data_IF_116775256681
#
_entry.id   IF_116775256681
#
_cell.length_a   1.000
_cell.length_b   1.000
_cell.length_c   1.000
_cell.angle_alpha   90.00
_cell.angle_beta   90.00
_cell.angle_gamma   90.00
#
_symmetry.space_group_name_H-M   'P 1'
#
loop_
_entity.id
_entity.type
_entity.pdbx_description
1 polymer ?
#
# COMPACT_ATOMS: atom_id res chain seq x y z
N UNK A 1 27.64 -75.79 -49.82
CA UNK A 1 28.74 -75.11 -49.76
C UNK A 1 27.79 -73.46 -49.33
N UNK A 2 27.99 -73.17 -47.90
CA UNK A 2 28.81 -72.74 -46.83
C UNK A 2 29.28 -71.76 -47.71
N UNK A 3 28.53 -70.09 -46.57
CA UNK A 3 29.31 -68.94 -46.29
C UNK A 3 28.18 -68.71 -45.27
N UNK A 4 29.15 -68.71 -44.36
CA UNK A 4 28.97 -68.19 -42.96
C UNK A 4 29.04 -66.71 -43.23
N UNK A 5 28.84 -65.62 -42.79
CA UNK A 5 29.25 -65.14 -41.38
C UNK A 5 28.12 -63.90 -40.71
N UNK A 6 27.76 -63.86 -39.31
CA UNK A 6 26.78 -62.92 -38.73
C UNK A 6 27.64 -61.42 -38.25
N UNK A 7 26.47 -60.74 -38.10
CA UNK A 7 26.58 -58.90 -37.23
C UNK A 7 26.07 -58.47 -37.98
N UNK A 8 24.89 -57.88 -37.22
CA UNK A 8 24.70 -57.09 -35.46
C UNK A 8 23.28 -57.18 -34.93
N UNK A 9 22.72 -57.90 -34.09
CA UNK A 9 21.96 -56.99 -33.40
C UNK A 9 21.03 -55.86 -33.25
N UNK A 10 19.63 -56.16 -32.79
CA UNK A 10 18.59 -55.47 -32.20
C UNK A 10 18.60 -54.63 -31.81
N UNK A 11 18.43 -53.24 -31.83
CA UNK A 11 18.50 -52.59 -30.97
C UNK A 11 17.24 -50.93 -31.24
N UNK A 12 16.32 -51.21 -30.20
CA UNK A 12 14.63 -50.95 -30.03
C UNK A 12 15.22 -48.87 -30.03
N UNK A 13 13.97 -48.47 -31.15
CA UNK A 13 13.65 -47.62 -30.91
C UNK A 13 13.45 -46.99 -29.04
N UNK A 14 14.08 -45.81 -29.20
CA UNK A 14 13.73 -44.71 -28.07
C UNK A 14 13.78 -43.74 -28.41
N UNK A 15 12.87 -42.64 -29.04
CA UNK A 15 12.74 -41.14 -28.86
C UNK A 15 12.77 -40.76 -27.66
N UNK A 16 13.71 -39.86 -27.70
CA UNK A 16 13.49 -38.75 -26.11
C UNK A 16 14.52 -37.82 -26.65
N UNK A 17 13.97 -36.65 -27.23
CA UNK A 17 14.16 -35.10 -26.32
C UNK A 17 15.48 -35.02 -26.98
N UNK A 18 15.68 -33.78 -28.15
CA UNK A 18 16.99 -32.74 -28.20
C UNK A 18 16.73 -31.82 -27.65
N UNK A 19 17.76 -31.87 -26.76
CA UNK A 19 17.83 -30.78 -25.44
C UNK A 19 18.66 -29.22 -26.63
N UNK A 20 18.01 -28.86 -27.42
CA UNK A 20 18.29 -27.39 -27.75
C UNK A 20 18.81 -26.50 -26.76
N UNK A 21 20.25 -26.48 -26.54
CA UNK A 21 20.55 -25.06 -26.24
C UNK A 21 20.06 -23.83 -26.35
N UNK A 22 19.44 -23.53 -25.55
CA UNK A 22 18.42 -22.37 -26.04
C UNK A 22 18.60 -21.47 -25.03
N UNK A 23 19.91 -20.70 -25.06
CA UNK A 23 20.14 -18.90 -24.15
C UNK A 23 18.58 -19.24 -23.08
N UNK A 24 18.84 -18.58 -21.96
CA UNK A 24 17.56 -18.24 -21.06
C UNK A 24 17.10 -16.90 -21.99
N UNK A 25 15.90 -17.09 -22.12
CA UNK A 25 15.31 -15.46 -22.50
C UNK A 25 15.34 -14.59 -22.09
N UNK A 26 15.77 -13.36 -22.91
CA UNK A 26 16.47 -12.12 -22.89
C UNK A 26 15.80 -11.71 -21.18
N UNK A 27 16.52 -11.15 -20.18
CA UNK A 27 16.27 -10.17 -18.97
C UNK A 27 15.30 -8.74 -19.84
N UNK A 28 14.20 -8.59 -19.35
CA UNK A 28 13.31 -7.90 -19.50
C UNK A 28 12.20 -7.87 -20.48
N UNK A 29 11.12 -8.55 -20.59
CA UNK A 29 9.98 -7.88 -21.29
C UNK A 29 9.39 -6.48 -20.87
N UNK A 30 10.13 -5.27 -21.04
CA UNK A 30 9.73 -3.90 -20.55
C UNK A 30 8.25 -3.94 -21.50
N UNK A 31 7.31 -3.69 -20.88
CA UNK A 31 5.63 -3.01 -21.21
C UNK A 31 4.93 -2.86 -19.68
N UNK A 32 5.18 -3.80 -18.41
CA UNK A 32 4.33 -3.66 -17.03
C UNK A 32 4.61 -2.45 -16.52
N UNK A 33 2.99 -1.79 -16.60
CA UNK A 33 3.51 -0.74 -15.43
C UNK A 33 3.59 -1.34 -14.00
N UNK A 34 4.40 -0.33 -13.41
CA UNK A 34 5.14 -0.48 -12.25
C UNK A 34 4.17 -1.36 -10.65
N UNK A 35 4.72 -2.35 -10.79
CA UNK A 35 3.69 -2.72 -9.43
C UNK A 35 3.82 -2.20 -8.54
N UNK A 36 4.61 -1.69 -8.00
CA UNK A 36 4.62 -1.16 -6.58
C UNK A 36 5.31 0.36 -6.87
N UNK A 37 4.54 1.61 -6.50
CA UNK A 37 5.13 3.49 -6.47
C UNK A 37 4.83 3.53 -4.95
N UNK A 38 6.07 4.21 -4.93
CA UNK A 38 6.19 5.26 -3.76
C UNK A 38 5.92 6.12 -3.98
N UNK A 39 5.12 7.19 -2.87
CA UNK A 39 5.48 8.79 -3.37
C UNK A 39 5.68 9.36 -1.82
N UNK A 40 6.45 10.41 -1.87
CA UNK A 40 6.97 11.04 -0.67
C UNK A 40 6.78 12.51 -0.88
N UNK A 41 7.03 13.19 0.09
CA UNK A 41 6.61 14.65 -0.49
C UNK A 41 8.68 15.66 0.01
N UNK A 42 9.18 16.27 -0.72
CA UNK A 42 10.24 16.71 -0.69
C UNK A 42 10.18 17.95 0.35
N UNK A 43 9.15 18.15 0.97
CA UNK A 43 9.32 18.40 2.36
C UNK A 43 9.96 17.54 3.94
N UNK A 44 9.35 16.47 3.18
CA UNK A 44 10.16 15.68 4.49
C UNK A 44 11.65 15.39 4.27
N UNK A 45 12.38 15.11 5.55
CA UNK A 45 13.34 14.42 6.01
C UNK A 45 14.37 13.40 5.04
N UNK A 46 15.24 13.39 4.67
CA UNK A 46 15.64 12.37 3.48
C UNK A 46 15.12 10.67 4.34
N UNK A 47 15.48 10.37 5.28
CA UNK A 47 15.22 9.12 5.98
C UNK A 47 14.04 8.88 5.29
N UNK A 48 12.67 9.55 5.25
CA UNK A 48 11.16 9.56 5.27
C UNK A 48 11.09 9.50 3.83
N UNK A 49 12.01 10.36 3.13
CA UNK A 49 11.80 9.91 1.70
C UNK A 49 12.18 8.75 0.75
N UNK A 50 12.76 8.04 1.38
CA UNK A 50 13.70 6.85 1.15
C UNK A 50 13.16 5.57 1.91
N UNK A 51 12.06 5.68 3.26
CA UNK A 51 11.23 4.58 3.94
C UNK A 51 11.10 3.02 3.10
N UNK A 52 10.41 3.61 1.85
CA UNK A 52 9.85 2.19 1.36
C UNK A 52 10.65 1.82 0.11
N UNK A 53 11.37 2.58 -0.42
CA UNK A 53 11.92 1.47 -1.53
C UNK A 53 13.30 1.34 -1.11
N UNK A 54 13.82 1.99 -0.29
CA UNK A 54 15.60 1.83 0.14
C UNK A 54 16.11 0.63 -0.13
N UNK A 55 15.82 -0.45 -0.17
CA UNK A 55 16.36 -1.75 -0.74
C UNK A 55 17.54 -1.92 -2.16
N UNK A 56 16.62 -0.75 -2.36
CA UNK A 56 17.71 -0.70 -3.89
C UNK A 56 16.84 0.15 -5.11
N UNK A 57 17.60 0.71 -5.80
CA UNK A 57 16.90 1.52 -6.90
C UNK A 57 16.29 0.83 -7.95
N UNK A 58 15.79 -0.68 -8.24
CA UNK A 58 15.34 -1.36 -8.38
C UNK A 58 14.31 -1.88 -8.06
N UNK A 59 13.50 -1.82 -7.14
CA UNK A 59 12.79 -2.21 -6.44
C UNK A 59 11.00 -1.93 -6.46
N UNK A 60 11.01 -0.06 -6.62
CA UNK A 60 9.91 0.21 -6.95
C UNK A 60 10.36 1.58 -6.88
N UNK A 61 9.82 2.47 -8.24
CA UNK A 61 9.69 3.76 -8.36
C UNK A 61 9.29 4.61 -6.99
N UNK A 62 9.89 5.62 -6.67
CA UNK A 62 9.91 6.75 -5.83
C UNK A 62 9.79 8.01 -6.20
N UNK A 63 8.59 8.27 -6.42
CA UNK A 63 8.10 9.92 -7.41
C UNK A 63 7.88 10.68 -5.87
N UNK A 64 8.21 11.97 -5.93
CA UNK A 64 7.58 13.21 -5.32
C UNK A 64 6.74 13.52 -5.94
N UNK A 65 5.67 14.06 -4.41
CA UNK A 65 3.83 14.15 -4.93
C UNK A 65 4.43 15.79 -5.49
N UNK A 66 5.36 16.44 -4.78
CA UNK A 66 5.11 17.82 -5.83
C UNK A 66 5.74 17.53 -7.44
N UNK A 67 5.75 17.02 -7.88
CA UNK A 67 6.49 16.87 -9.38
C UNK A 67 5.35 15.68 -9.96
N UNK A 68 3.98 15.34 -8.98
CA UNK A 68 3.34 14.55 -9.43
C UNK A 68 2.29 15.15 -10.99
N UNK A 69 2.89 13.97 -12.02
CA UNK A 69 2.03 14.44 -13.30
C UNK A 69 1.17 13.11 -13.58
N UNK A 70 -0.32 13.11 -13.91
CA UNK A 70 -0.38 11.71 -13.84
C UNK A 70 0.16 11.16 -15.43
N UNK A 71 0.55 9.70 -15.04
CA UNK A 71 1.24 9.14 -16.64
C UNK A 71 -0.06 9.01 -17.32
N UNK A 72 0.36 9.01 -18.58
CA UNK A 72 -0.74 8.36 -19.95
C UNK A 72 -1.28 6.96 -19.86
N UNK A 73 -0.42 5.86 -19.25
CA UNK A 73 -0.54 4.74 -18.91
C UNK A 73 -0.03 4.34 -17.71
N UNK A 74 -0.92 5.00 -16.58
CA UNK A 74 -0.44 4.94 -15.26
C UNK A 74 -1.46 3.91 -14.92
N UNK A 75 -0.65 2.63 -14.24
CA UNK A 75 -1.21 1.72 -13.30
C UNK A 75 -0.09 1.50 -12.29
N UNK A 76 -0.48 0.95 -11.31
CA UNK A 76 0.10 0.27 -9.96
C UNK A 76 -0.71 -0.82 -9.33
N UNK A 77 0.07 -2.01 -9.01
CA UNK A 77 -0.63 -2.77 -8.30
C UNK A 77 -0.98 -2.37 -6.64
N UNK A 78 -0.25 -1.82 -6.41
CA UNK A 78 -0.12 -0.91 -5.02
C UNK A 78 0.91 0.38 -5.21
N UNK A 79 0.45 1.42 -4.28
CA UNK A 79 0.72 2.61 -3.97
C UNK A 79 1.29 2.99 -2.36
N UNK A 80 2.63 3.20 -2.31
CA UNK A 80 2.96 3.59 -0.85
C UNK A 80 2.51 4.84 -0.88
N UNK A 81 1.61 5.50 0.32
CA UNK A 81 2.58 7.23 0.62
C UNK A 81 3.33 7.00 1.92
N UNK A 82 4.82 7.86 1.59
CA UNK A 82 5.41 7.40 2.84
C UNK A 82 5.86 8.84 2.97
N UNK A 83 5.94 9.03 4.33
CA UNK A 83 6.16 10.38 4.63
C UNK A 83 5.72 10.84 6.14
N UNK A 84 5.69 12.49 6.30
CA UNK A 84 4.60 12.82 7.30
C UNK A 84 3.44 12.72 7.12
N UNK A 85 2.27 12.88 8.54
CA UNK A 85 1.16 12.86 8.31
C UNK A 85 0.63 13.55 10.05
N UNK A 86 0.08 14.26 10.07
CA UNK A 86 -0.93 14.68 10.94
C UNK A 86 -2.48 15.01 10.32
N UNK A 87 -3.32 14.28 10.72
CA UNK A 87 -4.84 14.89 10.38
C UNK A 87 -4.94 16.29 10.44
N UNK A 88 -5.38 17.26 9.55
CA UNK A 88 -6.01 16.75 7.89
C UNK A 88 -4.99 16.84 7.47
N UNK A 89 -3.72 17.13 7.48
CA UNK A 89 -2.39 17.23 6.25
C UNK A 89 -1.21 16.39 6.69
N UNK A 90 -1.53 15.57 5.14
CA UNK A 90 -0.48 14.26 4.59
C UNK A 90 0.41 14.78 3.62
N UNK A 91 1.79 14.45 3.86
CA UNK A 91 2.84 14.65 3.06
C UNK A 91 2.99 16.31 2.96
N UNK A 92 2.41 17.05 3.67
CA UNK A 92 2.42 17.86 4.02
C UNK A 92 1.36 19.23 3.09
N UNK A 93 0.34 18.25 2.44
CA UNK A 93 -0.84 18.81 1.79
C UNK A 93 -2.13 18.12 2.19
N UNK A 94 -3.13 17.95 1.20
CA UNK A 94 -4.29 17.56 1.83
C UNK A 94 -4.67 16.08 1.29
N UNK A 95 -5.61 15.35 1.71
CA UNK A 95 -5.94 14.46 1.20
C UNK A 95 -6.52 14.08 -0.35
N UNK A 96 -7.35 15.17 -0.72
CA UNK A 96 -7.44 15.46 -2.51
C UNK A 96 -5.91 15.25 -3.04
N UNK A 97 -4.79 15.37 -2.64
CA UNK A 97 -3.67 15.76 -3.31
C UNK A 97 -3.17 13.85 -3.35
N UNK A 98 -3.43 13.20 -2.20
CA UNK A 98 -3.08 11.26 -2.18
C UNK A 98 -4.32 11.44 -3.01
N UNK A 99 -5.60 11.50 -3.14
CA UNK A 99 -6.60 10.80 -3.88
C UNK A 99 -6.25 10.82 -5.56
N UNK A 100 -5.98 12.22 -5.55
CA UNK A 100 -5.66 12.16 -7.01
C UNK A 100 -4.69 11.09 -7.62
N UNK A 101 -3.71 11.36 -6.71
CA UNK A 101 -2.65 10.00 -6.94
C UNK A 101 -3.14 8.65 -7.06
N UNK A 102 -3.67 8.44 -6.76
CA UNK A 102 -4.48 7.14 -6.33
C UNK A 102 -5.17 6.79 -7.52
N UNK A 103 -6.67 7.82 -7.55
CA UNK A 103 -7.35 7.49 -8.95
C UNK A 103 -6.36 7.32 -9.97
N UNK A 104 -5.14 8.17 -10.07
CA UNK A 104 -4.71 8.07 -11.33
C UNK A 104 -4.10 6.28 -11.64
N UNK A 105 -3.43 6.07 -10.67
CA UNK A 105 -2.37 4.57 -10.06
C UNK A 105 -4.24 3.24 -10.32
N UNK A 106 -4.90 4.08 -9.96
CA UNK A 106 -5.62 2.79 -9.59
C UNK A 106 -5.34 1.52 -8.50
N UNK A 107 -4.67 1.38 -8.34
CA UNK A 107 -4.30 0.20 -6.63
C UNK A 107 -5.45 -0.55 -6.39
N UNK A 108 -5.10 -1.71 -6.25
CA UNK A 108 -5.75 -2.66 -4.97
C UNK A 108 -5.48 -2.27 -3.64
N UNK A 109 -3.96 -2.03 -3.47
CA UNK A 109 -3.31 -1.84 -1.91
C UNK A 109 -2.85 -0.58 -1.90
N UNK A 110 -3.59 0.24 -1.23
CA UNK A 110 -2.50 1.54 -0.40
C UNK A 110 -2.28 1.26 0.71
N UNK A 111 -0.89 1.83 1.07
CA UNK A 111 -0.65 1.57 2.17
C UNK A 111 -0.01 3.33 2.85
N UNK A 112 -0.22 3.37 4.02
CA UNK A 112 -0.38 4.65 4.04
C UNK A 112 1.25 4.17 5.03
N UNK A 113 2.06 4.65 4.91
CA UNK A 113 3.78 4.40 5.93
C UNK A 113 3.88 6.04 6.33
N UNK A 114 2.92 6.23 7.12
CA UNK A 114 2.83 7.72 7.65
C UNK A 114 2.43 7.86 8.95
N UNK A 115 2.94 8.68 10.19
CA UNK A 115 1.93 8.80 11.30
C UNK A 115 0.85 9.20 11.18
N UNK A 116 -0.21 8.35 11.93
CA UNK A 116 -1.82 8.66 12.05
C UNK A 116 -2.04 9.24 10.66
N UNK A 117 -1.81 8.19 9.41
CA UNK A 117 -2.02 8.59 8.13
C UNK A 117 -3.49 7.63 8.12
N UNK A 118 -3.83 6.70 8.72
CA UNK A 118 -4.69 5.80 8.77
C UNK A 118 -6.72 6.74 9.53
N UNK A 119 -6.77 7.16 8.69
CA UNK A 119 -7.74 8.86 9.35
C UNK A 119 -8.95 8.68 8.32
N UNK A 120 -10.22 9.23 9.06
CA UNK A 120 -11.47 9.30 8.11
C UNK A 120 -11.37 10.45 7.19
N UNK A 121 -10.58 11.14 7.05
CA UNK A 121 -10.34 12.59 5.98
C UNK A 121 -9.64 12.13 4.86
N UNK A 122 -8.39 11.14 4.73
CA UNK A 122 -8.19 10.31 3.87
C UNK A 122 -8.76 9.77 3.50
N UNK A 123 -9.57 8.39 4.56
CA UNK A 123 -10.19 7.48 3.72
C UNK A 123 -11.33 8.01 2.84
N UNK A 124 -11.95 9.02 2.87
CA UNK A 124 -12.76 9.28 2.42
C UNK A 124 -12.86 9.69 1.22
N UNK A 125 -11.54 10.99 1.13
CA UNK A 125 -10.97 11.03 -0.27
C UNK A 125 -10.49 9.98 -0.96
N UNK A 126 -9.79 9.00 -0.64
CA UNK A 126 -9.60 7.65 -0.83
C UNK A 126 -10.88 7.20 -1.69
N UNK A 127 -11.74 6.67 -1.32
CA UNK A 127 -12.96 6.03 -1.26
C UNK A 127 -13.55 6.72 -2.57
N UNK A 128 -13.58 8.04 -2.44
CA UNK A 128 -14.04 8.63 -3.85
C UNK A 128 -13.03 8.39 -5.07
N UNK A 129 -12.05 8.29 -4.80
CA UNK A 129 -11.41 8.15 -6.12
C UNK A 129 -10.91 6.68 -6.06
N UNK A 130 -10.85 5.69 -5.63
CA UNK A 130 -10.88 4.33 -5.80
C UNK A 130 -11.46 3.32 -5.04
N UNK A 131 -13.01 3.33 -5.44
CA UNK A 131 -13.74 2.59 -4.22
C UNK A 131 -13.04 0.81 -4.43
N UNK A 132 -13.71 -0.08 -3.10
CA UNK A 132 -12.93 -1.11 -2.91
C UNK A 132 -11.72 -1.23 -2.60
N UNK A 133 -10.26 -0.08 -2.80
CA UNK A 133 -9.16 -0.70 -2.65
C UNK A 133 -8.85 -0.97 -1.01
N UNK A 134 -8.02 -2.12 -1.14
CA UNK A 134 -7.42 -2.37 0.67
C UNK A 134 -6.46 -1.57 1.42
N UNK A 135 -6.90 -1.01 2.01
CA UNK A 135 -5.97 0.40 2.81
C UNK A 135 -5.37 -0.34 3.86
N UNK A 136 -3.80 0.26 4.46
CA UNK A 136 -3.68 -0.17 5.36
C UNK A 136 -2.62 0.62 6.14
N UNK A 137 -2.52 1.07 7.13
CA UNK A 137 -1.60 2.41 8.09
C UNK A 137 -1.66 1.97 9.26
N UNK A 138 -1.35 3.00 9.97
CA UNK A 138 -1.43 3.21 11.22
C UNK A 138 -2.29 4.22 11.97
N UNK A 139 -2.79 4.27 13.16
CA UNK A 139 -3.07 5.53 13.91
C UNK A 139 -2.44 5.97 15.10
N UNK A 140 -1.33 5.49 14.99
CA UNK A 140 -0.31 6.19 15.38
C UNK A 140 1.53 6.55 15.34
N UNK A 141 1.72 6.86 16.09
CA UNK A 141 2.97 7.29 15.39
C UNK A 141 4.22 6.16 14.97
N UNK A 142 4.52 6.26 14.19
CA UNK A 142 5.98 5.16 13.36
C UNK A 142 7.23 6.22 13.37
N UNK A 143 8.14 5.23 13.47
CA UNK A 143 9.28 5.66 13.44
C UNK A 143 9.56 6.36 12.04
N UNK A 144 10.75 6.83 12.42
CA UNK A 144 11.37 7.89 10.87
C UNK A 144 11.89 6.74 9.56
N UNK A 145 12.19 5.42 10.09
CA UNK A 145 12.55 4.45 8.97
C UNK A 145 10.86 4.05 8.70
N UNK A 146 10.04 4.68 8.60
CA UNK A 146 8.90 4.15 8.30
C UNK A 146 9.00 2.66 8.79
N UNK A 147 7.25 1.83 7.80
CA UNK A 147 6.97 0.24 7.73
C UNK A 147 8.70 -0.33 7.57
N UNK A 148 8.32 -1.93 7.76
CA UNK A 148 9.40 -3.00 7.07
C UNK A 148 8.58 -3.76 6.02
N UNK A 149 9.51 -3.72 5.22
CA UNK A 149 8.56 -4.55 3.64
C UNK A 149 9.60 -5.40 3.60
N UNK A 150 9.04 -6.86 3.44
CA UNK A 150 9.71 -7.85 3.13
C UNK A 150 10.16 -8.13 1.46
N UNK A 151 10.98 -9.15 1.33
CA UNK A 151 10.93 -8.57 -0.23
C UNK A 151 10.05 -9.37 -0.89
N UNK A 152 8.96 -10.49 -0.54
CA UNK A 152 7.81 -10.65 -0.50
C UNK A 152 6.67 -9.98 -1.21
N UNK A 153 6.73 -8.52 -0.68
CA UNK A 153 5.70 -7.57 -0.53
C UNK A 153 5.93 -7.44 -2.43
N UNK A 154 7.25 -6.94 -2.65
CA UNK A 154 7.47 -6.47 -4.20
C UNK A 154 6.85 -7.72 -5.11
N UNK A 155 7.11 -8.99 -4.74
CA UNK A 155 6.47 -10.16 -6.21
C UNK A 155 4.71 -10.09 -6.33
N UNK A 156 4.65 -10.21 -7.49
CA UNK A 156 3.46 -10.79 -7.92
C UNK A 156 2.37 -11.43 -7.14
N UNK A 157 1.08 -10.39 -6.61
CA UNK A 157 -0.07 -11.26 -5.17
C UNK A 157 -0.98 -10.26 -5.16
N UNK A 158 -2.28 -11.11 -4.91
CA UNK A 158 -3.20 -10.26 -4.50
C UNK A 158 -2.92 -8.94 -3.13
N UNK A 159 -3.65 -8.23 -2.70
CA UNK A 159 -3.85 -6.74 -2.06
C UNK A 159 -3.59 -7.61 -0.81
N UNK A 160 -4.48 -8.68 -0.26
CA UNK A 160 -4.89 -9.42 0.81
C UNK A 160 -3.44 -9.71 1.22
N UNK A 161 -2.80 -10.74 0.06
CA UNK A 161 -1.42 -11.62 0.27
C UNK A 161 -0.62 -10.64 0.48
N UNK A 162 -0.66 -9.46 -0.16
CA UNK A 162 0.80 -8.16 0.03
C UNK A 162 0.44 -7.53 1.53
N UNK A 163 -0.46 -7.33 2.07
CA UNK A 163 -0.87 -7.06 3.48
C UNK A 163 -0.19 -7.58 4.42
N UNK A 164 -0.26 -8.83 4.11
CA UNK A 164 1.00 -9.62 5.36
C UNK A 164 2.36 -9.46 5.34
N UNK A 165 2.89 -8.64 4.26
CA UNK A 165 4.60 -8.84 3.68
C UNK A 165 4.90 -7.31 3.97
N UNK A 166 4.44 -6.55 5.27
CA UNK A 166 4.76 -5.64 5.88
C UNK A 166 4.48 -5.56 6.85
N UNK A 167 5.20 -4.74 8.18
CA UNK A 167 4.83 -4.40 9.86
C UNK A 167 5.61 -3.34 10.01
N UNK A 168 5.14 -2.72 11.32
CA UNK A 168 5.83 -2.10 12.32
C UNK A 168 7.03 -2.79 12.70
N UNK A 169 8.42 -1.65 12.94
CA UNK A 169 8.87 -2.55 13.37
C UNK A 169 8.79 -2.35 15.27
N UNK A 170 7.91 -2.01 15.43
CA UNK A 170 7.78 -2.39 17.23
C UNK A 170 6.94 -3.38 17.14
N UNK A 171 6.47 -4.17 16.28
CA UNK A 171 5.48 -4.87 16.22
C UNK A 171 3.68 -4.66 16.06
N UNK A 172 3.99 -3.54 16.71
CA UNK A 172 2.15 -3.11 16.85
C UNK A 172 1.61 -3.49 15.48
N UNK A 173 0.25 -3.89 15.55
CA UNK A 173 -0.73 -4.14 14.47
C UNK A 173 -0.88 -2.84 13.62
N UNK A 174 -0.81 -3.15 11.99
CA UNK A 174 -1.69 -2.17 11.41
C UNK A 174 -3.14 -1.98 11.37
N UNK A 175 -3.81 -1.11 11.17
CA UNK A 175 -5.27 -1.14 10.97
C UNK A 175 -5.48 -1.25 8.92
N UNK A 176 -6.17 -2.35 8.86
CA UNK A 176 -6.84 -2.90 7.68
C UNK A 176 -8.03 -2.98 7.29
N UNK A 177 -8.50 -1.93 6.39
CA UNK A 177 -9.66 -2.03 5.82
C UNK A 177 -9.79 -1.83 4.62
N UNK A 178 -11.03 -1.66 3.74
CA UNK A 178 -11.67 -2.47 2.10
C UNK A 178 -12.40 -0.64 2.36
N UNK A 179 -12.41 0.30 1.63
CA UNK A 179 -12.60 1.51 1.01
C UNK A 179 -14.11 1.18 0.75
N UNK A 180 -15.09 1.48 1.68
CA UNK A 180 -16.37 1.71 1.58
C UNK A 180 -17.14 3.05 2.00
N UNK A 181 -17.93 3.35 0.70
CA UNK A 181 -17.92 5.25 0.87
C UNK A 181 -19.55 5.12 2.15
N UNK A 182 -20.31 3.96 2.05
CA UNK A 182 -21.26 4.45 2.85
C UNK A 182 -21.18 3.85 4.43
N UNK A 183 -20.34 3.22 4.88
CA UNK A 183 -19.41 2.64 6.27
C UNK A 183 -18.61 3.82 6.34
N UNK A 184 -18.11 5.20 5.75
CA UNK A 184 -17.25 5.95 5.91
C UNK A 184 -17.95 7.00 6.28
N UNK A 185 -19.17 7.16 5.52
CA UNK A 185 -20.47 8.07 6.15
C UNK A 185 -20.87 7.92 7.72
N UNK A 186 -21.33 6.34 7.54
CA UNK A 186 -21.79 6.21 8.80
C UNK A 186 -21.27 6.44 10.22
N UNK A 187 -19.72 6.35 9.79
CA UNK A 187 -18.57 6.41 10.79
C UNK A 187 -18.74 7.66 11.38
N UNK A 188 -18.63 8.95 10.36
CA UNK A 188 -19.07 10.52 10.12
C UNK A 188 -20.09 10.70 11.05
N UNK A 189 -21.78 10.12 10.76
CA UNK A 189 -22.83 10.24 11.51
C UNK A 189 -22.80 10.29 13.03
N UNK A 190 -22.11 8.87 13.20
CA UNK A 190 -21.93 8.08 14.19
C UNK A 190 -21.24 9.39 15.50
N UNK A 191 -19.95 9.78 14.97
CA UNK A 191 -19.04 10.92 15.62
C UNK A 191 -19.88 12.49 15.69
N UNK A 192 -20.83 12.70 14.79
CA UNK A 192 -21.24 14.05 14.91
C UNK A 192 -22.51 14.01 16.20
N UNK A 193 -22.74 12.32 16.32
CA UNK A 193 -24.16 11.93 17.63
C UNK A 193 -23.26 12.28 18.99
N UNK A 194 -21.98 11.84 18.86
CA UNK A 194 -21.15 11.87 20.23
C UNK A 194 -20.86 13.02 21.18
N UNK A 195 -21.09 13.47 22.37
CA UNK A 195 -21.45 14.21 23.20
C UNK A 195 -19.87 14.48 23.79
N UNK A 196 -19.56 15.26 24.66
CA UNK A 196 -17.99 15.72 25.06
C UNK A 196 -17.39 14.49 26.00
N UNK A 197 -18.11 13.47 26.57
CA UNK A 197 -17.80 12.48 27.27
C UNK A 197 -17.71 11.54 26.55
N UNK A 198 -18.46 10.59 25.72
CA UNK A 198 -17.71 10.12 24.57
C UNK A 198 -16.55 10.65 23.56
N UNK A 199 -16.90 11.64 23.37
CA UNK A 199 -15.35 12.21 22.75
C UNK A 199 -13.96 12.29 23.64
N UNK A 200 -13.95 12.46 24.53
CA UNK A 200 -13.08 12.30 25.62
C UNK A 200 -12.72 10.98 25.87
N UNK A 201 -13.39 10.17 25.90
CA UNK A 201 -12.93 8.58 25.95
C UNK A 201 -12.24 8.19 25.17
N UNK A 202 -12.47 8.47 23.56
CA UNK A 202 -11.91 8.28 22.90
C UNK A 202 -10.52 8.97 21.85
N UNK A 203 -10.74 9.92 22.93
CA UNK A 203 -9.14 10.83 22.44
C UNK A 203 -8.06 10.49 22.54
N UNK A 204 -7.09 9.98 20.92
CA UNK A 204 -6.22 9.52 21.18
C UNK A 204 -4.92 10.20 21.21
N UNK A 205 -5.32 11.47 20.84
CA UNK A 205 -4.11 12.51 20.57
C UNK A 205 -4.85 13.75 20.78
N UNK A 206 -3.95 14.46 21.86
CA UNK A 206 -4.80 15.68 22.63
C UNK A 206 -4.36 17.35 21.44
N UNK A 207 -3.60 17.27 20.81
CA UNK A 207 -2.83 18.17 19.79
C UNK A 207 -2.40 17.75 18.27
N UNK A 208 -2.61 17.39 17.50
CA UNK A 208 -4.51 18.08 17.16
C UNK A 208 -5.41 16.98 17.91
N UNK A 209 -6.38 17.32 18.06
CA UNK A 209 -7.67 16.48 19.04
C UNK A 209 -7.98 15.43 17.81
N UNK A 210 -7.02 14.02 18.20
CA UNK A 210 -7.80 12.85 17.15
C UNK A 210 -8.34 12.10 18.20
N UNK A 211 -9.78 12.07 17.25
CA UNK A 211 -10.36 10.53 18.47
C UNK A 211 -10.38 9.60 17.32
N UNK A 212 -10.42 7.80 17.83
CA UNK A 212 -11.10 6.57 17.59
C UNK A 212 -12.40 6.36 16.77
N UNK A 213 -12.45 6.46 15.49
CA UNK A 213 -13.92 6.01 15.33
C UNK A 213 -14.08 4.93 15.00
N UNK A 214 -15.10 3.75 15.46
CA UNK A 214 -15.12 2.26 14.79
C UNK A 214 -15.40 2.33 13.27
N UNK A 215 -14.97 1.97 12.27
CA UNK A 215 -15.20 1.56 11.20
C UNK A 215 -16.30 0.57 10.79
N UNK A 216 -17.75 0.68 10.59
CA UNK A 216 -18.82 -0.55 10.62
C UNK A 216 -18.33 -1.39 9.60
N UNK A 217 -18.88 -2.89 10.52
CA UNK A 217 -18.72 -4.31 9.49
C UNK A 217 -17.08 -4.65 9.45
N UNK A 218 -16.47 -3.91 10.38
CA UNK A 218 -14.58 -4.38 10.40
C UNK A 218 -14.37 -4.02 12.25
N UNK A 219 -13.52 -4.96 12.07
CA UNK A 219 -12.63 -5.06 13.61
C UNK A 219 -11.57 -3.84 13.34
N UNK A 220 -11.84 -2.74 13.12
CA UNK A 220 -11.14 -1.42 12.64
C UNK A 220 -11.51 -0.26 13.02
N UNK A 221 -10.78 0.74 13.38
CA UNK A 221 -10.62 2.28 13.75
C UNK A 221 -9.76 3.44 13.04
N UNK A 222 -10.60 4.64 12.38
CA UNK A 222 -9.83 5.38 11.93
C UNK A 222 -9.90 6.33 12.91
N UNK A 223 -8.82 7.40 12.93
CA UNK A 223 -8.50 8.78 13.29
C UNK A 223 -9.41 9.90 12.57
N UNK A 224 -10.12 10.90 13.36
CA UNK A 224 -10.82 11.53 12.89
C UNK A 224 -10.32 13.04 13.74
N UNK A 225 -9.90 13.99 12.98
CA UNK A 225 -9.79 15.48 13.46
C UNK A 225 -11.14 16.32 14.26
N UNK A 226 -11.08 16.71 15.49
CA UNK A 226 -12.47 16.96 16.13
C UNK A 226 -11.91 18.07 16.19
N UNK A 227 -12.99 19.26 15.99
CA UNK A 227 -12.85 20.75 16.39
C UNK A 227 -12.35 20.69 18.05
N UNK A 228 -11.59 21.76 18.52
CA UNK A 228 -11.67 21.93 19.74
C UNK A 228 -12.72 22.22 20.59
N UNK A 229 -14.10 23.12 20.17
CA UNK A 229 -15.43 23.52 20.68
C UNK A 229 -16.64 22.43 20.79
N UNK A 230 -16.00 21.08 20.35
CA UNK A 230 -16.78 20.04 20.18
C UNK A 230 -16.07 19.63 21.82
N UNK A 231 -15.39 19.78 22.78
CA UNK A 231 -14.36 19.51 23.53
C UNK A 231 -15.33 20.90 24.95
N UNK A 232 -15.50 21.63 24.90
CA UNK A 232 -16.41 22.61 25.68
C UNK A 232 -17.41 22.03 25.91
N UNK A 233 -17.80 22.06 27.34
CA UNK A 233 -19.01 21.82 27.96
C UNK A 233 -20.05 23.11 28.16
#
# INVERSE_FOLDING_TARGET
MSARNPKAVLGALMLLSGACSREPPPRRAATEAPRVVSIFSRADAPPLQQAACGAGDDACPNLALEDFDCPRDAAAEVLIFSGHSLPPLYLHTGPEALARVAACYRPELIVLDTCYGFSLPLLEALADAVPGALVVGATYKLPPQGLRYDADFFQPGTADARAERFHTRSGKPLTRWRLDADALSQARDTLEAWDVDALEARLVRKLPNLVSVDLPGADAAALVPVAPERFRR
#
